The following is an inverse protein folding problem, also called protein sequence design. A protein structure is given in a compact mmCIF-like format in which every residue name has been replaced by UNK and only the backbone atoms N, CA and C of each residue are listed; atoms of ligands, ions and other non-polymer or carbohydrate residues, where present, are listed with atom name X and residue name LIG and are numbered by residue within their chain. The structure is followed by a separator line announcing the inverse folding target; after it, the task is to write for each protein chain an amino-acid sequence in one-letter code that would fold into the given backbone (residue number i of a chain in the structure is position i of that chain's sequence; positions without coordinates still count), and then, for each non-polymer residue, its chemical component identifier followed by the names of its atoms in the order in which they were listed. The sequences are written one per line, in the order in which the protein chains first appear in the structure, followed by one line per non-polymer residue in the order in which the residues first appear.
data_IF_689314391027
#
_entry.id   IF_689314391027
#
_cell.length_a   1.000
_cell.length_b   1.000
_cell.length_c   1.000
_cell.angle_alpha   90.00
_cell.angle_beta   90.00
_cell.angle_gamma   90.00
#
_symmetry.space_group_name_H-M   'P 1'
#
loop_
_entity.id
_entity.type
_entity.pdbx_description
1 polymer ?
#
# COMPACT_ATOMS: atom_id res chain seq x y z
N UNK A 1 53.86 -22.25 6.59
CA UNK A 1 53.33 -23.36 5.65
C UNK A 1 52.72 -22.95 4.15
N UNK A 2 53.06 -23.79 3.34
CA UNK A 2 52.32 -23.50 1.90
C UNK A 2 51.53 -24.36 1.34
N UNK A 3 50.14 -24.08 1.10
CA UNK A 3 49.29 -24.91 0.80
C UNK A 3 49.15 -24.80 -0.83
N UNK A 4 49.43 -26.05 -1.58
CA UNK A 4 49.30 -26.35 -3.08
C UNK A 4 48.23 -27.38 -3.36
N UNK A 5 47.83 -27.18 -4.90
CA UNK A 5 46.39 -27.65 -5.41
C UNK A 5 45.47 -26.84 -4.63
N UNK A 6 43.82 -27.44 -4.54
CA UNK A 6 43.00 -26.86 -4.49
C UNK A 6 42.99 -25.98 -3.47
N UNK A 7 43.76 -25.92 -2.06
CA UNK A 7 43.45 -25.31 -0.89
C UNK A 7 44.78 -23.70 -1.38
N UNK A 8 45.78 -24.42 -2.28
CA UNK A 8 46.33 -22.74 -3.13
C UNK A 8 45.43 -21.51 -3.05
N UNK A 9 46.28 -20.71 -2.52
CA UNK A 9 45.62 -19.22 -2.05
C UNK A 9 44.79 -18.71 -3.58
N UNK A 10 45.79 -18.57 -4.21
CA UNK A 10 45.75 -18.76 -6.43
C UNK A 10 44.06 -19.56 -6.69
N UNK A 11 44.16 -20.63 -5.83
CA UNK A 11 43.05 -21.72 -6.51
C UNK A 11 41.98 -21.23 -5.17
N UNK A 12 42.03 -20.65 -4.44
CA UNK A 12 41.15 -19.80 -3.43
C UNK A 12 40.46 -18.58 -4.13
N UNK A 13 41.20 -17.80 -4.46
CA UNK A 13 41.07 -16.36 -5.06
C UNK A 13 40.15 -16.60 -7.14
N UNK A 14 40.81 -17.97 -7.70
CA UNK A 14 39.96 -17.99 -8.71
C UNK A 14 38.56 -18.46 -8.70
N UNK A 15 38.39 -19.52 -7.85
CA UNK A 15 37.10 -19.93 -7.14
C UNK A 15 36.26 -18.94 -6.63
N UNK A 16 36.83 -18.23 -5.83
CA UNK A 16 35.75 -16.30 -5.51
C UNK A 16 35.45 -15.79 -6.80
N UNK A 17 36.67 -15.39 -7.47
CA UNK A 17 36.11 -14.78 -8.72
C UNK A 17 35.33 -15.62 -9.23
N UNK A 18 35.43 -16.57 -10.08
CA UNK A 18 34.22 -17.54 -10.95
C UNK A 18 32.77 -17.75 -9.94
N UNK A 19 33.19 -17.74 -8.61
CA UNK A 19 31.78 -17.55 -7.96
C UNK A 19 30.99 -16.57 -8.06
N UNK A 20 31.46 -15.20 -8.24
CA UNK A 20 31.43 -13.45 -7.83
C UNK A 20 30.55 -13.48 -9.50
N UNK A 21 31.39 -14.06 -10.45
CA UNK A 21 31.08 -13.49 -12.14
C UNK A 21 29.75 -14.42 -12.54
N UNK A 22 29.86 -15.81 -11.95
CA UNK A 22 28.74 -16.31 -12.16
C UNK A 22 26.80 -15.93 -11.57
N UNK A 23 27.06 -15.71 -10.19
CA UNK A 23 26.22 -14.72 -9.03
C UNK A 23 26.08 -13.34 -10.26
N UNK A 24 26.98 -12.67 -10.78
CA UNK A 24 26.62 -11.37 -11.53
C UNK A 24 25.98 -11.71 -12.83
N UNK A 25 26.88 -13.15 -13.75
CA UNK A 25 25.24 -13.25 -14.45
C UNK A 25 24.43 -13.69 -14.35
N UNK A 26 23.77 -14.78 -13.09
CA UNK A 26 22.57 -14.71 -12.96
C UNK A 26 21.82 -13.77 -12.12
N UNK A 27 22.11 -12.94 -12.11
CA UNK A 27 21.82 -11.52 -11.90
C UNK A 27 21.04 -10.83 -13.09
N UNK A 28 22.44 -10.62 -13.72
CA UNK A 28 22.17 -10.15 -15.17
C UNK A 28 21.17 -10.46 -15.48
N UNK A 29 20.78 -12.01 -15.97
CA UNK A 29 19.79 -12.62 -16.23
C UNK A 29 18.53 -12.61 -16.21
N UNK A 30 18.34 -12.69 -14.41
CA UNK A 30 17.29 -11.91 -14.12
C UNK A 30 16.51 -10.92 -13.98
N UNK A 31 17.96 -9.83 -14.72
CA UNK A 31 17.62 -8.15 -14.80
C UNK A 31 16.92 -8.04 -16.12
N UNK A 32 17.02 -9.12 -17.08
CA UNK A 32 16.50 -9.11 -18.26
C UNK A 32 15.36 -9.73 -18.83
N UNK A 33 15.43 -10.84 -18.09
CA UNK A 33 13.94 -11.57 -18.18
C UNK A 33 12.65 -11.07 -17.21
N UNK A 34 12.93 -9.86 -16.86
CA UNK A 34 11.70 -9.55 -16.50
C UNK A 34 10.71 -9.74 -17.67
N UNK A 35 9.61 -10.74 -17.60
CA UNK A 35 8.60 -11.00 -18.42
C UNK A 35 7.28 -9.64 -18.56
N UNK A 36 6.76 -9.00 -19.22
CA UNK A 36 6.00 -7.64 -19.46
C UNK A 36 4.66 -8.31 -18.14
N UNK A 37 4.44 -9.57 -17.93
CA UNK A 37 3.69 -10.28 -16.64
C UNK A 37 4.26 -10.17 -15.52
N UNK A 38 5.74 -9.98 -15.18
CA UNK A 38 6.00 -9.65 -14.12
C UNK A 38 6.33 -8.35 -13.83
N UNK A 39 6.54 -7.14 -14.54
CA UNK A 39 6.56 -5.99 -14.80
C UNK A 39 5.10 -5.44 -13.82
N UNK A 40 3.88 -6.23 -14.76
CA UNK A 40 2.72 -5.68 -14.58
C UNK A 40 2.51 -6.22 -12.95
N UNK A 41 2.53 -7.35 -12.65
CA UNK A 41 2.41 -8.35 -11.34
C UNK A 41 2.85 -6.88 -10.50
N UNK A 42 4.16 -6.42 -10.42
CA UNK A 42 5.10 -5.31 -9.76
C UNK A 42 4.26 -4.08 -9.84
N UNK A 43 3.55 -3.38 -10.33
CA UNK A 43 3.07 -2.27 -10.85
C UNK A 43 1.39 -2.26 -10.06
N UNK A 44 1.23 -3.66 -10.16
CA UNK A 44 0.06 -3.88 -9.24
C UNK A 44 0.11 -3.79 -8.01
N UNK A 45 1.44 -4.40 -7.63
CA UNK A 45 1.67 -4.51 -6.49
C UNK A 45 1.89 -2.91 -5.64
N UNK A 46 2.69 -2.23 -6.41
CA UNK A 46 3.48 -0.91 -5.82
C UNK A 46 1.46 0.05 -5.82
N UNK A 47 0.65 0.27 -7.03
CA UNK A 47 -0.75 0.45 -6.63
C UNK A 47 -1.22 0.21 -5.34
N UNK A 48 -1.13 -1.45 -4.39
CA UNK A 48 -2.00 -1.47 -3.52
C UNK A 48 -0.84 -1.16 -2.46
N UNK A 49 0.48 -0.77 -2.42
CA UNK A 49 1.09 -0.87 -1.08
C UNK A 49 0.12 1.12 -0.98
N UNK A 50 0.70 1.80 -2.16
CA UNK A 50 0.03 3.04 -2.18
C UNK A 50 -1.11 3.28 -1.81
N UNK A 51 -2.10 2.44 -1.84
CA UNK A 51 -3.32 2.80 -0.93
C UNK A 51 -2.99 2.63 0.70
N UNK A 52 -2.19 1.62 0.84
CA UNK A 52 -1.98 0.96 2.55
C UNK A 52 -1.36 2.62 3.28
N UNK A 53 -0.24 3.04 2.48
CA UNK A 53 1.06 3.54 3.10
C UNK A 53 0.96 5.34 2.79
N UNK A 54 0.50 5.37 1.50
CA UNK A 54 0.43 7.07 0.88
C UNK A 54 -0.82 7.51 0.80
N UNK A 55 -1.20 6.80 1.69
CA UNK A 55 -3.19 7.82 1.66
C UNK A 55 -3.09 7.90 3.45
N UNK A 56 -2.67 9.48 3.61
CA UNK A 56 -3.47 10.15 5.17
C UNK A 56 -4.50 9.51 5.63
N UNK A 57 -5.07 8.91 6.39
CA UNK A 57 -6.53 8.80 6.58
C UNK A 57 -6.79 9.88 7.67
N UNK A 58 -6.49 10.47 7.76
CA UNK A 58 -6.41 12.17 9.04
C UNK A 58 -6.71 13.12 7.74
N UNK A 59 -6.64 13.09 6.36
CA UNK A 59 -6.88 14.22 5.85
C UNK A 59 -8.33 13.48 5.11
N UNK A 60 -9.37 14.78 5.25
CA UNK A 60 -10.56 14.93 4.91
C UNK A 60 -10.32 15.16 3.54
N UNK A 61 -11.17 14.28 2.80
CA UNK A 61 -11.64 14.89 1.31
C UNK A 61 -11.24 16.38 0.69
N UNK A 62 -11.90 17.14 1.45
CA UNK A 62 -12.23 18.86 1.71
C UNK A 62 -10.64 19.78 1.87
N UNK A 63 -9.81 18.74 2.54
CA UNK A 63 -8.50 18.57 2.80
C UNK A 63 -8.16 19.68 4.31
N UNK A 64 -8.99 18.97 4.95
CA UNK A 64 -8.90 19.36 6.34
C UNK A 64 -8.42 18.09 7.46
N UNK A 65 -7.65 18.51 8.33
CA UNK A 65 -6.93 18.00 9.07
C UNK A 65 -8.07 17.26 9.98
N UNK A 66 -8.51 15.83 10.37
CA UNK A 66 -8.75 14.71 11.14
C UNK A 66 -8.40 14.85 12.61
N UNK A 67 -9.26 14.11 13.71
CA UNK A 67 -8.88 14.21 14.42
C UNK A 67 -9.30 13.13 15.27
N UNK A 68 -8.27 12.00 15.41
CA UNK A 68 -9.04 10.85 16.46
C UNK A 68 -9.37 11.29 17.84
N UNK A 69 -10.68 11.22 17.86
CA UNK A 69 -11.81 11.26 19.04
C UNK A 69 -11.83 10.09 20.03
N UNK A 70 -11.69 8.82 19.61
CA UNK A 70 -11.77 7.95 20.49
C UNK A 70 -11.49 6.46 19.95
N UNK A 71 -11.43 5.50 20.58
CA UNK A 71 -10.75 4.08 19.97
C UNK A 71 -11.77 3.35 20.42
N UNK A 72 -12.54 2.63 19.41
CA UNK A 72 -13.57 1.57 20.37
C UNK A 72 -13.28 0.16 19.83
N UNK A 73 -13.14 -0.64 21.05
CA UNK A 73 -12.61 -2.05 20.93
C UNK A 73 -13.45 -3.12 21.21
N UNK A 74 -14.76 -2.60 22.04
CA UNK A 74 -16.04 -3.27 22.19
C UNK A 74 -16.46 -4.05 21.18
N UNK A 75 -16.50 -5.12 20.79
CA UNK A 75 -17.39 -5.91 19.66
C UNK A 75 -18.69 -5.55 20.00
N UNK A 76 -19.45 -5.60 20.78
CA UNK A 76 -20.68 -5.41 21.30
C UNK A 76 -21.29 -4.34 20.72
N UNK A 77 -20.33 -3.02 21.21
CA UNK A 77 -20.62 -1.37 20.81
C UNK A 77 -20.57 -1.08 19.38
N UNK A 78 -19.36 -1.73 18.66
CA UNK A 78 -19.39 -1.80 17.29
C UNK A 78 -20.49 -2.26 16.35
N UNK A 79 -20.96 -3.64 17.35
CA UNK A 79 -22.43 -4.16 16.38
C UNK A 79 -23.12 -2.71 16.33
N UNK A 80 -23.65 -2.58 17.37
CA UNK A 80 -24.97 -1.98 17.81
C UNK A 80 -24.67 -0.63 17.30
N UNK A 81 -23.55 0.32 16.89
CA UNK A 81 -23.36 1.18 16.03
C UNK A 81 -23.66 1.16 14.82
N UNK A 82 -22.70 -0.28 14.39
CA UNK A 82 -23.30 -0.58 12.92
C UNK A 82 -24.79 -1.07 12.63
N UNK A 83 -25.35 -1.89 13.34
CA UNK A 83 -26.98 -1.72 13.42
C UNK A 83 -27.64 -0.53 12.87
N UNK A 84 -27.39 0.41 14.14
CA UNK A 84 -28.03 1.93 13.95
C UNK A 84 -27.98 2.55 12.90
N UNK A 85 -26.47 2.31 12.29
CA UNK A 85 -26.26 2.80 11.13
C UNK A 85 -27.51 2.06 9.71
N UNK A 86 -27.28 0.64 9.76
CA UNK A 86 -28.28 0.39 8.75
C UNK A 86 -29.84 0.05 8.81
N UNK A 87 -30.62 1.00 10.59
CA UNK A 87 -31.83 1.35 10.34
C UNK A 87 -32.24 2.49 9.39
N UNK A 88 -33.84 2.61 8.97
CA UNK A 88 -34.10 3.43 8.13
C UNK A 88 -33.62 5.08 8.39
N UNK A 89 -33.88 5.39 9.57
CA UNK A 89 -33.63 6.59 10.07
C UNK A 89 -32.24 7.48 9.90
N UNK A 90 -30.86 6.04 9.89
CA UNK A 90 -29.83 6.93 9.63
C UNK A 90 -29.31 6.32 7.79
N UNK A 91 -30.01 5.70 6.90
CA UNK A 91 -29.68 5.33 5.58
C UNK A 91 -30.06 6.81 5.29
N UNK A 92 -30.99 7.63 5.39
CA UNK A 92 -31.40 8.75 4.63
C UNK A 92 -30.06 10.02 4.52
N UNK A 93 -29.80 9.90 5.33
CA UNK A 93 -28.23 10.67 5.87
C UNK A 93 -26.69 10.41 5.25
N UNK A 94 -26.60 10.56 4.09
CA UNK A 94 -25.16 10.60 4.19
C UNK A 94 -24.41 11.78 4.65
N UNK A 95 -23.62 12.03 5.37
CA UNK A 95 -22.94 13.35 6.05
C UNK A 95 -22.28 14.11 5.49
N UNK A 96 -21.95 13.18 4.66
CA UNK A 96 -21.01 13.90 3.30
C UNK A 96 -21.83 14.00 1.70
N UNK A 97 -22.64 13.63 1.75
CA UNK A 97 -23.64 14.69 1.09
C UNK A 97 -23.63 15.92 1.32
N UNK A 98 -23.44 16.44 -0.43
CA UNK A 98 -23.06 18.03 0.10
C UNK A 98 -25.08 18.90 -0.04
N UNK A 99 -25.07 19.24 1.18
CA UNK A 99 -26.25 20.30 1.65
C UNK A 99 -26.85 20.59 0.60
N UNK A 100 -27.85 20.26 0.12
CA UNK A 100 -29.18 20.82 -1.08
C UNK A 100 -28.80 22.53 -1.17
N UNK A 101 -28.65 23.57 -1.80
CA UNK A 101 -29.05 24.73 -2.00
C UNK A 101 -29.25 25.45 -1.03
N UNK A 102 -29.69 26.94 -0.26
CA UNK A 102 -30.86 27.24 0.26
C UNK A 102 -32.23 27.12 -0.71
N UNK A 103 -33.65 27.23 -0.53
CA UNK A 103 -34.38 27.49 -1.58
C UNK A 103 -34.29 28.47 -1.27
N UNK A 104 -33.73 29.62 -2.84
CA UNK A 104 -33.42 30.67 -2.95
C UNK A 104 -35.73 30.82 -2.80
N UNK A 105 -35.39 32.16 -2.15
CA UNK A 105 -36.99 32.56 -2.09
C UNK A 105 -37.65 33.46 -3.21
N UNK A 106 -38.10 32.96 -4.16
CA UNK A 106 -38.58 33.47 -5.25
C UNK A 106 -39.49 34.50 -4.84
N UNK A 107 -39.02 35.85 -4.37
CA UNK A 107 -40.13 36.78 -3.96
C UNK A 107 -40.51 37.18 -5.76
N UNK A 108 -41.98 36.43 -5.61
CA UNK A 108 -42.85 36.70 -6.94
C UNK A 108 -43.47 38.02 -6.60
N UNK A 109 -43.54 39.05 -7.62
CA UNK A 109 -44.33 40.08 -7.51
C UNK A 109 -45.87 39.69 -7.78
#
# INVERSE_FOLDING_TARGET
MRYYGALSNRARARALRNGVARQNAEAQRAKGEASEFSKERRASWARLLRKIFEVDPLLCPCGAEMKIISVITDSRLVDRILRHLQSPACTTRDPFQPRPPPATSLHLP
#
